data_IF_253379539651
#
_entry.id   IF_253379539651
#
_cell.length_a   1.000
_cell.length_b   1.000
_cell.length_c   1.000
_cell.angle_alpha   90.00
_cell.angle_beta   90.00
_cell.angle_gamma   90.00
#
_symmetry.space_group_name_H-M   'P 1'
#
loop_
_entity.id
_entity.type
_entity.pdbx_description
1 polymer ?
#
# COMPACT_ATOMS: atom_id res chain seq x y z
N UNK A 1 -0.08 -23.65 -15.64
CA UNK A 1 0.88 -22.56 -15.47
C UNK A 1 0.34 -21.14 -15.16
N UNK A 2 0.05 -20.64 -13.66
CA UNK A 2 -0.29 -20.00 -13.06
C UNK A 2 0.84 -18.36 -13.02
N UNK A 3 0.50 -17.43 -12.73
CA UNK A 3 1.27 -16.16 -11.99
C UNK A 3 1.68 -16.46 -10.53
N UNK A 4 2.77 -16.79 -10.39
CA UNK A 4 3.40 -17.34 -9.01
C UNK A 4 4.08 -16.24 -8.42
N UNK A 5 4.08 -14.73 -8.65
CA UNK A 5 4.93 -13.62 -8.00
C UNK A 5 4.14 -12.06 -8.28
N UNK A 6 3.65 -11.26 -7.63
CA UNK A 6 3.34 -9.78 -8.13
C UNK A 6 4.22 -9.16 -7.49
N UNK A 7 4.84 -7.88 -8.55
CA UNK A 7 5.05 -6.98 -7.57
C UNK A 7 4.50 -5.53 -7.84
N UNK A 8 3.67 -5.17 -7.07
CA UNK A 8 3.43 -3.79 -7.35
C UNK A 8 3.41 -2.55 -6.59
N UNK A 9 3.61 -1.61 -7.31
CA UNK A 9 3.74 -0.34 -7.16
C UNK A 9 2.86 0.49 -6.59
N UNK A 10 2.55 0.35 -5.15
CA UNK A 10 1.00 1.42 -5.09
C UNK A 10 1.37 2.91 -4.03
N UNK A 11 0.29 4.11 -4.47
CA UNK A 11 0.00 5.23 -4.00
C UNK A 11 -0.90 4.79 -2.80
N UNK A 12 -0.76 5.21 -1.71
CA UNK A 12 -2.06 5.04 -0.48
C UNK A 12 -2.17 6.31 -0.06
N UNK A 13 -3.21 7.05 0.81
CA UNK A 13 -3.33 8.25 2.01
C UNK A 13 -2.45 7.54 2.98
N UNK A 14 -1.82 8.26 3.84
CA UNK A 14 -1.53 8.29 4.99
C UNK A 14 -2.24 7.79 6.00
N UNK A 15 -2.99 7.94 5.99
CA UNK A 15 -4.40 7.71 7.60
C UNK A 15 -4.81 6.33 7.17
N UNK A 16 -5.67 6.40 6.22
CA UNK A 16 -6.05 4.57 6.02
C UNK A 16 -6.38 4.21 5.06
N UNK A 17 -6.43 2.55 4.72
CA UNK A 17 -6.33 1.92 5.37
C UNK A 17 -4.57 2.24 5.88
N UNK A 18 -4.95 1.21 6.94
CA UNK A 18 -3.28 1.00 7.68
C UNK A 18 -2.33 -0.43 6.67
N UNK A 19 -1.18 -0.33 6.71
CA UNK A 19 -0.38 -1.51 5.94
C UNK A 19 -0.63 -2.70 6.55
N UNK A 20 -1.19 -2.66 7.73
CA UNK A 20 -1.13 -3.77 8.41
C UNK A 20 -2.50 -4.66 7.83
N UNK A 21 -3.64 -3.00 8.05
CA UNK A 21 -5.46 -4.05 7.73
C UNK A 21 -4.90 -4.48 5.95
N UNK A 22 -3.60 -3.68 5.55
CA UNK A 22 -3.86 -3.56 3.68
C UNK A 22 -3.21 -5.55 3.66
N UNK A 23 -2.39 -5.61 3.98
CA UNK A 23 -1.53 -7.10 4.65
C UNK A 23 -2.31 -8.08 4.80
N UNK A 24 -3.09 -7.92 5.88
CA UNK A 24 -4.60 -8.95 6.59
C UNK A 24 -5.42 -9.42 5.85
N UNK A 25 -5.79 -8.12 4.46
CA UNK A 25 -7.05 -8.59 3.81
C UNK A 25 -6.27 -8.94 2.58
N UNK A 26 -5.40 -8.87 1.95
CA UNK A 26 -4.90 -9.43 0.48
C UNK A 26 -3.95 -10.76 1.01
N UNK A 27 -3.99 -11.17 2.26
CA UNK A 27 -3.63 -12.43 2.57
C UNK A 27 -4.83 -13.11 2.62
N UNK A 28 -6.20 -12.81 2.43
CA UNK A 28 -7.05 -13.47 2.46
C UNK A 28 -7.75 -14.01 1.13
N UNK A 29 -7.04 -13.78 0.44
CA UNK A 29 -7.73 -13.41 -0.93
C UNK A 29 -6.86 -14.88 -1.85
N UNK A 30 -8.04 -15.74 -2.40
CA UNK A 30 -7.39 -17.15 -2.59
C UNK A 30 -6.12 -17.00 -3.30
N UNK A 31 -5.66 -17.89 -3.13
CA UNK A 31 -4.05 -18.34 -4.25
C UNK A 31 -3.26 -17.59 -3.38
N UNK A 32 -3.36 -16.44 -2.81
CA UNK A 32 -2.34 -15.82 -1.97
C UNK A 32 -1.47 -16.45 -0.73
N UNK A 33 -0.42 -16.77 -0.80
CA UNK A 33 0.15 -17.68 0.04
C UNK A 33 1.20 -16.54 0.98
N UNK A 34 1.61 -15.30 0.13
CA UNK A 34 1.93 -14.83 1.54
C UNK A 34 2.02 -12.94 0.60
N UNK A 35 2.31 -12.11 1.58
CA UNK A 35 2.08 -10.79 1.53
C UNK A 35 3.10 -10.39 2.18
N UNK A 36 4.27 -9.49 1.17
CA UNK A 36 5.23 -8.61 1.38
C UNK A 36 4.68 -7.22 1.32
N UNK A 37 4.62 -6.44 2.25
CA UNK A 37 4.68 -4.85 2.09
C UNK A 37 5.95 -4.22 2.55
N UNK A 38 6.59 -3.49 1.56
CA UNK A 38 7.88 -2.56 1.95
C UNK A 38 7.27 -0.77 1.76
N UNK A 39 7.81 -0.15 2.20
CA UNK A 39 7.17 0.65 2.30
C UNK A 39 8.46 1.41 2.09
N UNK A 40 8.40 2.61 0.16
CA UNK A 40 9.48 2.83 0.13
C UNK A 40 9.86 4.26 0.37
N UNK A 41 8.73 5.88 0.28
CA UNK A 41 8.95 6.61 0.42
C UNK A 41 7.56 7.01 1.30
N UNK A 42 7.46 8.33 1.88
CA UNK A 42 6.47 8.73 2.61
C UNK A 42 6.52 10.24 2.36
N UNK A 43 5.56 10.74 1.32
CA UNK A 43 5.88 11.69 1.30
C UNK A 43 4.67 12.78 1.85
N UNK A 44 5.08 13.00 3.35
CA UNK A 44 4.20 14.21 4.36
C UNK A 44 4.39 15.72 3.74
N UNK A 45 3.47 15.51 2.36
CA UNK A 45 3.08 16.82 1.86
C UNK A 45 2.47 18.18 3.40
N UNK A 46 3.36 18.41 4.02
CA UNK A 46 2.58 19.70 4.64
C UNK A 46 2.13 20.31 3.89
N UNK A 47 1.15 20.12 3.45
CA UNK A 47 0.30 21.59 2.75
C UNK A 47 0.27 22.51 3.36
N UNK A 48 0.92 24.03 2.78
CA UNK A 48 0.16 25.11 3.61
C UNK A 48 -0.93 25.24 3.54
N UNK A 49 -0.98 26.22 4.47
CA UNK A 49 -2.50 26.39 4.93
C UNK A 49 -3.53 26.79 4.19
N UNK A 50 -3.51 26.49 2.63
CA UNK A 50 -4.42 27.24 1.57
C UNK A 50 -5.78 26.94 2.57
N UNK A 51 -6.78 28.00 2.44
CA UNK A 51 -7.93 28.22 3.15
C UNK A 51 -9.29 27.33 2.49
N UNK A 52 -8.94 26.60 1.71
CA UNK A 52 -9.41 25.63 0.84
C UNK A 52 -9.25 23.92 0.64
N UNK A 53 -7.67 23.89 0.96
CA UNK A 53 -6.92 22.68 0.88
C UNK A 53 -7.15 21.67 1.88
N UNK A 54 -7.47 20.64 1.65
CA UNK A 54 -7.73 19.30 2.18
C UNK A 54 -6.51 18.50 1.94
N UNK A 55 -5.27 18.53 2.63
CA UNK A 55 -3.96 17.93 2.48
C UNK A 55 -4.19 16.74 2.82
N UNK A 56 -3.61 15.43 2.17
CA UNK A 56 -3.50 13.99 2.57
C UNK A 56 -2.14 13.71 2.08
N UNK A 57 -1.29 13.39 3.25
CA UNK A 57 -0.40 12.46 2.59
C UNK A 57 -0.42 11.45 2.16
N UNK A 58 0.59 11.34 0.87
CA UNK A 58 0.65 10.04 0.66
C UNK A 58 1.84 9.01 0.68
N UNK A 59 1.61 7.65 0.93
CA UNK A 59 2.83 6.79 0.76
C UNK A 59 2.77 6.18 -0.11
N UNK A 60 4.26 5.97 -0.46
CA UNK A 60 4.13 4.88 -1.59
C UNK A 60 5.48 3.69 -1.43
N UNK A 61 4.52 2.05 -1.84
CA UNK A 61 4.91 0.82 -1.32
C UNK A 61 5.17 -0.23 -2.30
N UNK A 62 5.64 -1.31 -2.30
CA UNK A 62 5.82 -2.29 -3.16
C UNK A 62 5.38 -2.97 -2.14
N UNK A 63 4.24 -3.86 -2.74
CA UNK A 63 3.77 -4.90 -2.35
C UNK A 63 4.40 -6.18 -3.32
N UNK A 64 4.83 -7.37 -2.12
CA UNK A 64 5.33 -8.41 -3.06
C UNK A 64 4.30 -9.52 -2.57
N UNK A 65 3.79 -10.26 -3.64
CA UNK A 65 2.87 -11.42 -3.47
C UNK A 65 3.59 -12.68 -3.78
N UNK A 66 3.34 -13.92 -2.98
CA UNK A 66 3.68 -15.28 -3.62
C UNK A 66 2.29 -15.84 -3.70
N UNK A 67 2.39 -16.55 -5.12
CA UNK A 67 1.03 -17.24 -5.60
C UNK A 67 1.43 -18.65 -5.43
N UNK A 68 0.31 -19.32 -5.12
CA UNK A 68 0.17 -20.93 -4.65
C UNK A 68 -0.13 -21.57 -5.72
#
# INVERSE_FOLDING_TARGET
>A
MGLKKLVLDVLKPIREPTLVTLAKNLSKVSGVREVSIVVSEMDVETLTPHPSGRGEGQARVFGRFSLG
#
